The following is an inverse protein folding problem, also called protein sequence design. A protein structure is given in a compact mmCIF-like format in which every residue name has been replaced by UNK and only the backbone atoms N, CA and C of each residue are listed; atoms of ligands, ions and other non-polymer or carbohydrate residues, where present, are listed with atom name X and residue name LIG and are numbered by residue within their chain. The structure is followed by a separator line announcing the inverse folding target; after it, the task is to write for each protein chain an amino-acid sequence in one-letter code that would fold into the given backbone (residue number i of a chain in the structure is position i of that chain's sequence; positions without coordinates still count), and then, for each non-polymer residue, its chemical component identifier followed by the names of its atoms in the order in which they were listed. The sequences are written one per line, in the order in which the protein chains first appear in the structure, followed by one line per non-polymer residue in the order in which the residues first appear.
data_IF_982798880932
#
_entry.id   IF_982798880932
#
_cell.length_a   1.000
_cell.length_b   1.000
_cell.length_c   1.000
_cell.angle_alpha   90.00
_cell.angle_beta   90.00
_cell.angle_gamma   90.00
#
_symmetry.space_group_name_H-M   'P 1'
#
loop_
_entity.id
_entity.type
_entity.pdbx_description
1 polymer ?
#
# COMPACT_ATOMS: atom_id res chain seq x y z
N UNK A 1 14.63 -13.62 0.79
CA UNK A 1 14.06 -12.40 0.69
C UNK A 1 12.85 -12.66 0.37
N UNK A 2 11.36 -12.23 0.36
CA UNK A 2 9.87 -12.80 0.46
C UNK A 2 9.35 -11.77 -0.54
N UNK A 3 9.39 -12.10 -1.73
CA UNK A 3 8.59 -10.79 -2.79
C UNK A 3 7.12 -10.91 -2.78
N UNK A 4 6.53 -9.31 -2.25
CA UNK A 4 5.28 -9.27 -1.60
C UNK A 4 4.44 -9.61 -3.02
N UNK A 5 3.30 -9.82 -3.29
CA UNK A 5 2.03 -10.75 -3.92
C UNK A 5 0.63 -10.60 -3.33
N UNK A 6 0.12 -10.32 -4.47
CA UNK A 6 -1.48 -10.47 -4.51
C UNK A 6 -2.23 -11.27 -5.12
N UNK A 7 -3.52 -12.07 -5.15
CA UNK A 7 -4.53 -12.39 -5.92
C UNK A 7 -4.90 -11.31 -6.47
N UNK A 8 -4.87 -11.56 -8.03
CA UNK A 8 -5.31 -10.44 -8.76
C UNK A 8 -6.93 -10.78 -8.88
N UNK A 9 -7.90 -9.83 -9.05
CA UNK A 9 -9.19 -9.86 -9.87
C UNK A 9 -8.98 -10.86 -11.15
N UNK A 10 -8.62 -10.85 -11.72
CA UNK A 10 -8.03 -11.42 -13.03
C UNK A 10 -7.75 -12.70 -12.82
N UNK A 11 -7.59 -13.15 -11.97
CA UNK A 11 -7.60 -15.04 -11.11
C UNK A 11 -6.00 -15.31 -11.39
N UNK A 12 -5.12 -13.97 -11.72
CA UNK A 12 -3.15 -13.91 -11.51
C UNK A 12 -3.13 -13.87 -10.38
N UNK A 13 -1.83 -14.28 -10.02
CA UNK A 13 -0.64 -13.77 -8.98
C UNK A 13 -0.04 -12.43 -9.80
N UNK A 14 0.32 -11.69 -8.48
CA UNK A 14 0.81 -10.01 -8.96
C UNK A 14 2.11 -9.88 -7.95
N UNK A 15 2.51 -9.86 -8.36
CA UNK A 15 3.93 -9.10 -7.21
C UNK A 15 4.78 -8.01 -8.13
N UNK A 16 5.34 -7.37 -7.12
CA UNK A 16 6.43 -6.13 -7.22
C UNK A 16 7.67 -6.75 -7.49
N UNK A 17 8.24 -5.94 -8.27
CA UNK A 17 10.13 -6.34 -8.39
C UNK A 17 10.30 -4.52 -8.39
N UNK A 18 11.70 -4.97 -9.14
CA UNK A 18 12.39 -3.24 -9.29
C UNK A 18 11.83 -2.59 -10.00
N UNK A 19 11.34 -1.64 -10.32
CA UNK A 19 10.82 -0.77 -11.49
C UNK A 19 9.70 -1.46 -11.89
N UNK A 20 8.83 -2.30 -11.25
CA UNK A 20 7.99 -3.02 -12.25
C UNK A 20 7.06 -3.77 -11.52
N UNK A 21 5.79 -4.29 -12.49
CA UNK A 21 4.71 -4.63 -11.64
C UNK A 21 4.52 -6.15 -12.15
N UNK A 22 5.02 -7.74 -12.13
CA UNK A 22 4.79 -8.76 -12.37
C UNK A 22 3.37 -9.03 -12.44
N UNK A 23 3.23 -9.99 -13.21
CA UNK A 23 1.78 -10.62 -13.15
C UNK A 23 2.18 -12.15 -13.76
N UNK A 24 2.17 -13.11 -13.03
CA UNK A 24 1.89 -14.39 -13.45
C UNK A 24 0.74 -15.36 -13.27
N UNK A 25 0.55 -16.08 -14.64
CA UNK A 25 -0.73 -16.72 -14.91
C UNK A 25 -0.45 -18.26 -14.56
N UNK A 26 -2.27 -18.97 -13.85
CA UNK A 26 -2.23 -20.25 -13.18
C UNK A 26 -1.39 -21.11 -14.68
N UNK A 27 -0.95 -20.74 -15.76
CA UNK A 27 -0.24 -21.38 -16.37
C UNK A 27 1.46 -21.17 -16.25
N UNK A 28 1.56 -20.59 -15.95
CA UNK A 28 2.96 -20.34 -15.43
C UNK A 28 3.57 -18.89 -16.47
N UNK A 29 2.68 -18.26 -17.60
CA UNK A 29 3.08 -17.47 -18.57
C UNK A 29 3.02 -15.75 -17.21
N UNK A 30 4.77 -14.99 -17.41
CA UNK A 30 4.82 -14.03 -16.75
C UNK A 30 4.71 -13.03 -17.92
N UNK A 31 4.30 -11.75 -17.31
CA UNK A 31 3.96 -10.12 -17.86
C UNK A 31 4.60 -9.75 -16.76
N UNK A 32 5.53 -8.38 -17.08
CA UNK A 32 5.69 -6.92 -16.77
C UNK A 32 5.54 -6.08 -17.48
N UNK A 33 5.07 -5.15 -15.89
CA UNK A 33 4.66 -3.84 -16.00
C UNK A 33 5.54 -2.72 -15.77
N UNK A 34 6.26 -2.00 -16.24
CA UNK A 34 7.31 -1.02 -15.85
C UNK A 34 6.33 0.13 -15.44
N UNK A 35 6.71 0.65 -14.52
CA UNK A 35 6.44 2.05 -13.67
C UNK A 35 7.36 3.34 -14.32
N UNK A 36 5.94 3.89 -14.51
CA UNK A 36 6.22 5.50 -15.03
C UNK A 36 7.97 5.97 -14.69
N UNK A 37 7.56 5.76 -13.09
CA UNK A 37 9.22 6.62 -12.92
C UNK A 37 9.95 5.15 -12.55
N UNK A 38 11.02 5.41 -12.96
CA UNK A 38 11.96 3.63 -12.94
C UNK A 38 13.06 4.12 -11.63
N UNK A 39 12.90 4.38 -10.41
CA UNK A 39 14.03 4.78 -9.67
C UNK A 39 13.28 4.14 -8.20
N UNK A 40 11.48 3.51 -8.18
CA UNK A 40 11.15 3.47 -7.28
C UNK A 40 10.92 1.98 -6.51
N UNK A 41 10.96 1.85 -5.29
CA UNK A 41 10.93 0.19 -5.02
C UNK A 41 9.46 0.21 -4.59
N UNK A 42 8.70 -0.70 -5.22
CA UNK A 42 7.03 -1.20 -5.54
C UNK A 42 7.45 -2.03 -4.04
N UNK A 43 6.94 -2.33 -2.79
CA UNK A 43 7.25 -2.72 -2.01
C UNK A 43 6.09 -3.99 -1.49
N UNK A 44 4.55 -2.58 -1.38
CA UNK A 44 3.65 -3.82 -1.09
C UNK A 44 2.30 -3.86 -1.94
N UNK A 45 1.32 -4.90 -1.92
CA UNK A 45 0.47 -4.99 -2.99
C UNK A 45 -0.69 -5.46 -2.45
N UNK A 46 -2.06 -5.44 -2.75
CA UNK A 46 -3.16 -5.42 -2.56
C UNK A 46 -4.29 -5.52 -3.87
N UNK A 47 -4.84 -6.50 -4.21
CA UNK A 47 -6.40 -6.22 -4.61
C UNK A 47 -7.14 -5.12 -4.50
N UNK A 48 -7.41 -4.33 -5.37
CA UNK A 48 -8.76 -3.13 -4.61
C UNK A 48 -9.97 -3.11 -5.23
N UNK A 49 -10.99 -3.02 -4.79
CA UNK A 49 -11.81 -2.88 -4.76
C UNK A 49 -12.72 -2.52 -5.80
N UNK A 50 -12.11 -1.66 -7.08
CA UNK A 50 -12.32 -1.53 -8.09
C UNK A 50 -11.88 -2.43 -9.37
N UNK A 51 -11.86 -3.49 -9.31
CA UNK A 51 -11.15 -4.76 -9.61
C UNK A 51 -9.55 -4.54 -10.33
N UNK A 52 -8.86 -3.68 -9.75
CA UNK A 52 -7.05 -3.46 -10.08
C UNK A 52 -6.34 -3.72 -8.82
N UNK A 53 -5.15 -3.97 -9.22
CA UNK A 53 -4.20 -4.23 -8.01
C UNK A 53 -3.52 -2.69 -7.94
N UNK A 54 -3.24 -2.72 -6.56
CA UNK A 54 -2.51 -1.28 -6.05
C UNK A 54 -1.87 -1.90 -5.38
N UNK A 55 -0.48 -0.95 -5.41
CA UNK A 55 0.64 -1.16 -4.85
C UNK A 55 1.22 0.24 -4.04
N UNK A 56 2.42 0.03 -3.25
CA UNK A 56 2.48 1.21 -2.36
C UNK A 56 4.47 1.43 -2.84
N UNK A 57 4.44 2.30 -3.24
CA UNK A 57 6.10 2.99 -3.95
C UNK A 57 6.62 3.63 -3.03
N UNK A 58 7.50 3.33 -2.39
CA UNK A 58 8.50 4.13 -1.55
C UNK A 58 9.10 4.85 -2.01
N UNK A 59 9.51 6.10 -2.21
CA UNK A 59 10.53 7.49 -2.36
C UNK A 59 11.47 7.61 -2.29
N UNK A 60 12.41 6.68 -3.25
CA UNK A 60 14.18 7.22 -2.74
C UNK A 60 14.48 8.50 -2.71
N UNK A 61 15.75 9.01 -1.89
CA UNK A 61 16.34 9.94 -2.05
C UNK A 61 16.06 10.85 -1.81
N UNK A 62 14.57 11.02 -1.23
CA UNK A 62 13.77 12.41 -0.67
C UNK A 62 12.86 12.71 -1.79
N UNK A 63 12.33 11.73 -2.73
CA UNK A 63 11.39 11.74 -2.88
C UNK A 63 10.09 11.68 -2.66
N UNK A 64 9.17 12.23 -3.02
CA UNK A 64 8.11 11.61 -2.61
C UNK A 64 7.21 10.14 -2.26
N UNK A 65 6.60 9.16 -1.20
CA UNK A 65 5.82 7.93 -1.41
C UNK A 65 4.92 8.49 -2.92
N UNK A 66 4.58 7.10 -3.50
CA UNK A 66 3.12 7.26 -4.59
C UNK A 66 3.01 5.96 -3.72
N UNK A 67 1.30 6.17 -4.37
CA UNK A 67 0.63 4.89 -4.75
C UNK A 67 0.24 4.45 -5.73
N UNK A 68 0.98 3.31 -6.65
CA UNK A 68 0.22 3.25 -7.70
C UNK A 68 -0.47 1.80 -8.00
N UNK A 69 -1.84 2.09 -9.06
CA UNK A 69 -2.56 1.27 -9.54
C UNK A 69 -2.38 0.46 -10.84
N UNK A 70 -2.38 -0.42 -10.80
CA UNK A 70 -2.07 -1.51 -12.52
C UNK A 70 -3.48 -1.85 -12.74
N UNK A 71 -3.89 -1.71 -13.87
CA UNK A 71 -5.26 -2.72 -14.01
C UNK A 71 -4.85 -3.99 -14.53
N UNK A 72 -5.73 -4.81 -14.58
CA UNK A 72 -5.60 -6.11 -15.77
C UNK A 72 -5.06 -6.36 -16.99
N UNK A 73 -5.25 -5.35 -17.64
CA UNK A 73 -4.30 -4.57 -19.24
C UNK A 73 -2.91 -4.40 -18.91
N UNK A 74 -3.11 -4.13 -17.88
CA UNK A 74 -1.10 -3.45 -17.72
C UNK A 74 -0.79 -2.29 -17.60
N UNK A 75 -2.68 -1.07 -17.58
CA UNK A 75 -2.05 0.28 -17.34
C UNK A 75 -2.14 0.75 -16.20
N UNK A 76 -0.84 1.75 -15.92
CA UNK A 76 -0.53 1.88 -14.86
C UNK A 76 -0.59 3.48 -14.18
N UNK A 77 -1.18 3.59 -13.19
CA UNK A 77 -1.57 5.09 -12.47
C UNK A 77 -0.49 5.34 -11.43
N UNK A 78 -0.35 6.66 -11.27
CA UNK A 78 0.74 6.99 -10.13
C UNK A 78 -0.33 8.09 -9.19
N UNK A 79 -0.17 7.81 -7.83
CA UNK A 79 -0.77 9.05 -6.88
C UNK A 79 0.09 9.42 -5.92
N UNK A 80 1.10 10.50 -6.17
CA UNK A 80 1.98 11.22 -5.44
C UNK A 80 1.17 11.60 -3.70
N UNK A 81 1.90 10.60 -2.91
CA UNK A 81 1.79 11.37 -1.32
C UNK A 81 2.37 12.91 -0.88
N UNK A 82 1.65 13.31 0.10
CA UNK A 82 2.56 14.42 0.67
C UNK A 82 3.52 13.49 1.84
N UNK A 83 4.96 13.94 1.10
CA UNK A 83 6.25 13.57 1.69
C UNK A 83 5.97 12.63 3.08
N UNK A 84 5.78 11.14 3.00
CA UNK A 84 5.86 10.31 4.26
C UNK A 84 6.44 8.92 3.74
N UNK A 85 6.55 8.27 4.52
CA UNK A 85 7.29 6.85 4.28
C UNK A 85 6.11 5.58 4.21
N UNK A 86 5.72 5.18 2.82
CA UNK A 86 4.47 3.97 3.18
C UNK A 86 5.03 3.21 3.51
N UNK A 87 4.13 2.50 4.15
CA UNK A 87 4.43 1.31 5.02
C UNK A 87 4.06 -0.29 4.68
N UNK A 88 2.35 0.42 4.53
CA UNK A 88 1.44 -1.11 4.11
C UNK A 88 0.53 -0.15 3.05
N UNK A 89 -0.28 -1.34 2.99
CA UNK A 89 -1.69 -0.72 1.95
C UNK A 89 -2.34 -2.27 2.25
N UNK A 90 -3.96 -1.74 1.97
CA UNK A 90 -4.60 -2.89 1.93
C UNK A 90 -6.28 -2.57 2.07
N UNK A 91 -6.70 -3.46 1.34
CA UNK A 91 -8.74 -3.18 0.43
C UNK A 91 -9.79 -3.06 2.18
N UNK A 92 -10.17 -1.84 2.37
CA UNK A 92 -10.89 -1.39 2.59
C UNK A 92 -12.52 -1.84 3.18
N UNK A 93 -13.20 -2.08 4.06
CA UNK A 93 -14.54 -2.19 3.76
C UNK A 93 -15.57 -1.35 3.68
N UNK A 94 -14.78 0.01 3.12
CA UNK A 94 -15.72 1.05 2.58
C UNK A 94 -15.43 1.32 1.12
N UNK A 95 -15.03 0.43 0.16
CA UNK A 95 -14.39 0.36 -0.99
C UNK A 95 -13.24 1.53 -1.37
N UNK A 96 -12.76 1.99 -0.13
CA UNK A 96 -11.23 2.45 -0.65
C UNK A 96 -10.55 1.81 0.03
N UNK A 97 -8.95 2.16 -0.52
CA UNK A 97 -7.87 1.47 -0.29
C UNK A 97 -7.38 2.46 1.10
N UNK A 98 -6.82 1.92 2.25
CA UNK A 98 -6.16 2.19 3.25
C UNK A 98 -4.63 1.76 3.47
N UNK A 99 -3.81 2.65 4.41
CA UNK A 99 -2.58 2.56 3.82
C UNK A 99 -1.73 3.38 5.25
N UNK A 100 -0.80 2.66 5.69
CA UNK A 100 0.14 3.33 6.62
C UNK A 100 1.08 4.17 6.42
N UNK A 101 1.15 5.42 6.71
CA UNK A 101 2.16 6.62 6.62
C UNK A 101 3.13 6.60 7.97
N UNK A 102 4.37 6.05 8.11
CA UNK A 102 5.35 6.23 8.85
C UNK A 102 6.09 7.61 8.78
N UNK A 103 6.62 8.07 10.04
CA UNK A 103 7.54 9.23 10.20
C UNK A 103 7.95 8.92 11.51
N UNK A 104 9.99 9.42 11.23
CA UNK A 104 10.37 8.89 12.51
C UNK A 104 10.51 9.64 12.98
N UNK A 105 9.70 10.85 13.21
CA UNK A 105 9.55 12.19 14.25
C UNK A 105 7.76 11.82 15.10
N UNK A 106 7.12 10.51 14.80
CA UNK A 106 6.05 10.31 15.80
C UNK A 106 4.81 10.87 15.33
N UNK A 107 5.04 11.26 13.82
CA UNK A 107 3.77 12.26 13.29
C UNK A 107 3.40 11.27 11.99
N UNK A 108 3.26 9.73 12.28
CA UNK A 108 2.54 8.71 11.70
C UNK A 108 0.91 9.02 11.08
N UNK A 109 0.38 8.39 9.95
CA UNK A 109 -0.89 8.39 9.90
C UNK A 109 -1.07 7.43 9.31
N UNK A 110 -2.93 7.13 9.69
CA UNK A 110 -3.42 6.66 8.73
C UNK A 110 -4.35 7.15 7.65
N UNK A 111 -3.61 6.86 6.17
CA UNK A 111 -4.02 7.22 5.20
C UNK A 111 -5.04 6.49 4.57
N UNK A 112 -5.79 6.97 3.46
CA UNK A 112 -7.13 6.85 2.98
C UNK A 112 -7.02 6.78 1.76
N UNK A 113 -7.32 6.32 0.49
CA UNK A 113 -7.62 6.27 -0.82
C UNK A 113 -8.64 6.01 -1.87
N UNK A 114 -9.51 6.76 -2.35
CA UNK A 114 -10.46 6.30 -2.66
C UNK A 114 -10.30 6.16 -4.29
N UNK A 115 -10.85 4.79 -4.93
CA UNK A 115 -10.68 4.44 -6.15
C UNK A 115 -10.54 5.70 -7.21
N UNK A 116 -11.21 6.76 -7.01
CA UNK A 116 -10.87 8.16 -7.70
C UNK A 116 -9.48 8.50 -7.86
N UNK A 117 -8.68 8.33 -6.59
CA UNK A 117 -7.56 8.56 -6.28
C UNK A 117 -7.73 10.14 -5.26
N UNK A 118 -9.08 10.57 -4.52
CA UNK A 118 -9.11 11.19 -3.64
C UNK A 118 -8.16 10.70 -2.10
N UNK A 119 -7.55 11.49 -1.55
CA UNK A 119 -6.64 10.86 -0.18
C UNK A 119 -6.86 11.61 0.97
N UNK A 120 -7.64 11.10 1.83
CA UNK A 120 -7.55 11.58 3.12
C UNK A 120 -6.59 11.13 4.31
N UNK A 121 -6.48 11.92 5.44
CA UNK A 121 -5.44 11.22 6.48
C UNK A 121 -6.20 11.55 7.99
N UNK A 122 -5.36 10.52 8.42
CA UNK A 122 -6.48 10.36 9.84
C UNK A 122 -4.93 10.33 10.98
N UNK A 123 -4.98 11.18 12.16
CA UNK A 123 -3.77 10.80 13.11
C UNK A 123 -3.98 9.97 14.04
N UNK A 124 -3.01 9.08 14.27
CA UNK A 124 -2.52 8.25 14.81
C UNK A 124 -3.64 8.37 16.35
N UNK A 125 -4.07 7.01 17.11
CA UNK A 125 -4.72 7.16 18.54
C UNK A 125 -3.88 7.49 19.18
N UNK A 126 -2.55 7.01 18.93
CA UNK A 126 -1.41 7.03 19.66
C UNK A 126 -0.31 8.02 19.50
N UNK A 127 -0.11 9.11 20.40
CA UNK A 127 0.42 10.35 19.89
C UNK A 127 1.67 9.46 19.78
N UNK A 128 2.65 10.17 18.81
CA UNK A 128 4.01 9.48 18.97
C UNK A 128 4.66 8.56 18.48
N UNK A 129 3.58 8.20 17.72
CA UNK A 129 3.73 6.55 17.49
C UNK A 129 4.15 6.43 16.12
N UNK A 130 4.65 5.10 15.22
CA UNK A 130 4.60 5.36 13.92
C UNK A 130 3.78 4.32 13.35
N UNK A 131 2.81 3.94 12.43
CA UNK A 131 1.91 2.55 11.75
C UNK A 131 2.81 1.68 11.07
N UNK A 132 2.77 0.49 11.35
CA UNK A 132 3.83 -0.73 10.56
C UNK A 132 2.35 -1.10 9.73
N UNK A 133 2.11 -2.45 9.87
CA UNK A 133 1.30 -2.70 8.86
C UNK A 133 0.18 -2.52 9.39
N UNK A 134 -0.81 -3.03 8.12
CA UNK A 134 -2.39 -2.61 8.13
C UNK A 134 -3.08 -3.63 7.24
N UNK A 135 -4.50 -4.18 8.17
CA UNK A 135 -5.36 -5.13 7.13
C UNK A 135 -6.98 -4.97 7.44
N UNK A 136 -7.85 -5.48 6.65
CA UNK A 136 -8.90 -5.33 7.39
C UNK A 136 -9.47 -6.65 7.68
N UNK A 137 -10.39 -6.69 9.00
CA UNK A 137 -10.62 -8.13 10.02
C UNK A 137 -12.06 -7.94 9.36
N UNK A 138 -12.34 -9.34 9.98
CA UNK A 138 -13.68 -9.81 9.65
C UNK A 138 -14.92 -9.12 10.25
N UNK A 139 -14.61 -8.02 11.52
CA UNK A 139 -15.70 -6.84 11.87
C UNK A 139 -15.76 -6.01 10.90
N UNK A 140 -14.87 -6.26 9.63
CA UNK A 140 -14.81 -4.95 9.03
C UNK A 140 -14.28 -3.47 9.40
N UNK A 141 -13.29 -3.83 10.06
CA UNK A 141 -12.49 -3.04 10.95
C UNK A 141 -11.53 -2.84 10.15
N UNK A 142 -10.71 -1.83 10.30
CA UNK A 142 -9.17 -1.27 10.43
C UNK A 142 -8.46 -1.78 11.39
N UNK A 143 -7.10 -2.80 11.17
CA UNK A 143 -6.23 -3.28 12.53
C UNK A 143 -4.93 -2.86 11.85
N UNK A 144 -4.45 -1.92 13.35
CA UNK A 144 -2.43 -2.12 12.57
C UNK A 144 -1.82 -1.83 13.59
N UNK A 145 -0.14 -2.66 13.22
CA UNK A 145 0.38 -2.47 14.62
C UNK A 145 0.93 -0.68 14.76
N UNK A 146 1.15 -0.34 15.57
CA UNK A 146 1.65 0.95 15.87
C UNK A 146 3.45 0.88 17.00
N UNK A 147 3.92 1.53 16.69
CA UNK A 147 5.65 0.81 16.98
C UNK A 147 6.45 2.43 18.03
N UNK A 148 6.70 2.15 19.22
CA UNK A 148 7.19 3.40 19.71
C UNK A 148 8.70 3.72 19.44
N UNK A 149 9.30 4.70 19.54
CA UNK A 149 10.65 4.55 19.83
C UNK A 149 11.58 4.26 20.88
N UNK A 150 10.49 4.19 21.77
CA UNK A 150 11.16 3.24 22.79
C UNK A 150 11.28 1.83 23.43
N UNK A 151 10.65 1.17 21.86
CA UNK A 151 10.93 -0.18 21.48
C UNK A 151 9.63 -0.96 21.84
N UNK A 152 8.45 -0.18 22.43
CA UNK A 152 6.83 -0.55 22.92
C UNK A 152 5.93 -0.40 21.52
N UNK A 153 4.77 -1.59 21.36
CA UNK A 153 4.07 -1.92 20.34
C UNK A 153 2.86 -1.62 20.69
N UNK A 154 1.80 -1.78 20.03
CA UNK A 154 0.18 -1.76 20.18
C UNK A 154 -0.39 -2.31 19.29
N UNK A 155 -1.76 -2.71 19.03
CA UNK A 155 -2.91 -2.92 17.84
C UNK A 155 -3.37 -1.60 18.00
N UNK A 156 -3.78 -1.07 17.18
CA UNK A 156 -4.50 0.07 16.86
C UNK A 156 -5.26 -0.36 15.75
N UNK A 157 -7.16 0.07 16.39
CA UNK A 157 -7.95 0.04 15.41
C UNK A 157 -8.77 1.38 15.07
N UNK A 158 -9.33 1.03 13.43
CA UNK A 158 -10.53 2.22 13.22
C UNK A 158 -11.34 1.60 12.90
N UNK A 159 -12.61 2.13 12.97
CA UNK A 159 -14.27 1.56 12.74
C UNK A 159 -14.77 2.70 11.97
#
# INVERSE_FOLDING_TARGET
MRIPWAAGPDGNLWFTELGSIGRITTMGKISEFFLPTSEEFPFNITAGPDGNVWFAETGTNNGPSKLGRVTPQGQISEFTLPHYLLNSITSGPDGALWFTEGQFNGTGKIGRVTTAGQISEFPLPTPGSSPGSITTGPDRALWFTESHSNGTGKIGQLV
#
